data_IF_166388699193
#
_entry.id   IF_166388699193
#
_cell.length_a   1.000
_cell.length_b   1.000
_cell.length_c   1.000
_cell.angle_alpha   90.00
_cell.angle_beta   90.00
_cell.angle_gamma   90.00
#
_symmetry.space_group_name_H-M   'P 1'
#
loop_
_entity.id
_entity.type
_entity.pdbx_description
1 polymer ?
#
# COMPACT_ATOMS: atom_id res chain seq x y z
N UNK A 1 5.20 21.12 -2.93
CA UNK A 1 3.79 19.93 -3.17
C UNK A 1 3.66 19.30 -4.62
N UNK A 2 3.77 18.04 -4.68
CA UNK A 2 4.11 17.14 -5.86
C UNK A 2 2.29 16.96 -6.68
N UNK A 3 2.82 18.13 -7.61
CA UNK A 3 1.33 18.25 -7.83
C UNK A 3 1.21 17.13 -9.15
N UNK A 4 0.04 16.21 -9.10
CA UNK A 4 -0.32 15.11 -9.96
C UNK A 4 0.34 13.86 -9.47
N UNK A 5 0.43 13.91 -7.95
CA UNK A 5 1.17 12.42 -7.46
C UNK A 5 -0.88 11.68 -7.24
N UNK A 6 -0.60 10.42 -7.25
CA UNK A 6 -1.31 9.41 -7.37
C UNK A 6 -1.21 8.35 -6.49
N UNK A 7 -2.17 7.87 -4.98
CA UNK A 7 -2.01 6.57 -4.67
C UNK A 7 -2.53 5.07 -5.63
N UNK A 8 -1.13 4.64 -5.88
CA UNK A 8 -1.47 3.77 -6.60
C UNK A 8 -1.47 2.59 -6.33
N UNK A 9 -0.68 1.71 -5.34
CA UNK A 9 -1.28 0.71 -4.60
C UNK A 9 -0.47 0.80 -2.61
N UNK A 10 -1.05 -0.22 -1.85
CA UNK A 10 -0.65 -0.84 -0.99
C UNK A 10 0.14 -1.78 -1.02
N UNK A 11 1.31 -1.64 -0.25
CA UNK A 11 1.87 -3.13 -0.34
C UNK A 11 1.91 -4.08 0.64
N UNK A 12 2.03 -5.47 0.68
CA UNK A 12 1.61 -6.66 1.61
C UNK A 12 2.99 -7.56 1.62
N UNK A 13 3.61 -7.53 2.94
CA UNK A 13 4.75 -8.03 2.88
C UNK A 13 4.47 -9.70 3.21
N UNK A 14 4.77 -10.68 2.64
CA UNK A 14 4.27 -12.35 3.11
C UNK A 14 6.15 -12.79 3.03
N UNK A 15 5.82 -14.08 3.84
CA UNK A 15 7.01 -14.93 3.67
C UNK A 15 7.17 -15.47 2.01
N UNK A 16 6.21 -15.64 1.58
CA UNK A 16 6.10 -16.10 -0.07
C UNK A 16 4.46 -15.77 -0.52
N UNK A 17 4.50 -14.99 -1.36
CA UNK A 17 3.65 -14.73 -2.64
C UNK A 17 2.42 -15.26 -2.83
N UNK A 18 2.73 -16.84 -3.02
CA UNK A 18 1.76 -17.70 -2.34
C UNK A 18 0.94 -18.32 -1.48
N UNK A 19 0.82 -17.67 -0.51
CA UNK A 19 0.14 -17.64 0.48
C UNK A 19 -0.68 -16.78 0.97
N UNK A 20 -0.41 -15.19 -0.02
CA UNK A 20 -2.02 -14.62 0.02
C UNK A 20 -3.13 -14.89 -1.29
N UNK A 21 -2.52 -15.62 -2.06
CA UNK A 21 -3.35 -16.28 -3.02
C UNK A 21 -4.69 -16.54 -2.51
N UNK A 22 -5.38 -17.09 -1.71
CA UNK A 22 -6.61 -18.01 -1.42
C UNK A 22 -7.25 -16.67 -0.85
N UNK A 23 -6.65 -15.62 -0.27
CA UNK A 23 -7.37 -14.32 0.09
C UNK A 23 -7.15 -13.37 -0.80
N UNK A 24 -6.25 -12.87 -1.39
CA UNK A 24 -5.98 -11.58 -2.12
C UNK A 24 -6.69 -11.97 -3.63
N UNK A 25 -6.62 -13.07 -4.14
CA UNK A 25 -7.14 -13.38 -5.20
C UNK A 25 -8.52 -14.11 -5.38
N UNK A 26 -8.30 -15.64 -4.62
CA UNK A 26 -8.92 -15.93 -4.57
C UNK A 26 -10.92 -15.28 -3.85
N UNK A 27 -10.79 -15.58 -2.46
CA UNK A 27 -11.46 -14.69 -1.84
C UNK A 27 -12.37 -13.51 -2.37
N UNK A 28 -11.29 -12.43 -2.04
CA UNK A 28 -11.47 -10.99 -2.81
C UNK A 28 -11.49 -10.99 -4.39
N UNK A 29 -11.26 -12.15 -5.15
CA UNK A 29 -10.96 -11.58 -6.54
C UNK A 29 -10.11 -10.87 -7.15
N UNK A 30 -8.91 -10.45 -6.63
CA UNK A 30 -8.26 -9.98 -7.42
C UNK A 30 -7.89 -10.45 -8.18
N UNK A 31 -7.60 -9.16 -9.42
CA UNK A 31 -7.20 -9.81 -11.03
C UNK A 31 -5.52 -9.50 -10.84
N UNK A 32 -4.99 -10.15 -11.38
CA UNK A 32 -3.33 -10.38 -11.78
C UNK A 32 -3.29 -8.89 -12.77
N UNK A 33 -2.23 -8.15 -12.37
CA UNK A 33 -1.49 -7.03 -13.68
C UNK A 33 -0.35 -7.80 -13.97
N UNK A 34 0.81 -7.75 -12.95
CA UNK A 34 1.75 -7.90 -12.95
C UNK A 34 2.81 -8.49 -11.91
N UNK A 35 3.89 -8.95 -12.34
CA UNK A 35 4.91 -8.91 -11.20
C UNK A 35 6.15 -9.76 -11.79
N UNK A 36 7.06 -9.18 -10.58
CA UNK A 36 8.79 -9.54 -11.60
C UNK A 36 9.42 -9.89 -10.23
N UNK A 37 10.45 -10.31 -9.99
CA UNK A 37 11.68 -10.77 -9.31
C UNK A 37 12.79 -9.48 -9.34
N UNK A 38 13.11 -9.54 -8.37
CA UNK A 38 14.26 -8.33 -8.34
C UNK A 38 14.84 -8.83 -7.44
N UNK A 39 16.42 -7.99 -7.18
CA UNK A 39 17.37 -8.10 -5.90
C UNK A 39 16.85 -7.82 -4.66
N UNK A 40 16.31 -8.72 -3.92
CA UNK A 40 15.93 -8.73 -2.34
C UNK A 40 14.34 -8.58 -2.10
N UNK A 41 13.69 -8.48 -3.40
CA UNK A 41 11.78 -9.46 -3.35
C UNK A 41 11.59 -9.35 -4.80
N UNK A 42 10.23 -10.44 -4.63
CA UNK A 42 9.23 -10.48 -5.58
C UNK A 42 8.21 -9.45 -5.67
N UNK A 43 7.46 -9.12 -6.45
CA UNK A 43 6.42 -8.44 -5.89
C UNK A 43 5.48 -8.92 -7.03
N UNK A 44 4.35 -8.82 -6.62
CA UNK A 44 2.61 -9.50 -7.85
C UNK A 44 1.83 -8.23 -7.27
N UNK A 45 1.46 -8.06 -8.57
CA UNK A 45 -0.26 -7.26 -8.34
C UNK A 45 -1.11 -7.26 -8.63
N UNK A 46 -2.14 -7.31 -7.84
CA UNK A 46 -3.50 -7.20 -7.90
C UNK A 46 -4.43 -6.18 -8.12
N UNK A 47 -5.09 -6.44 -8.82
CA UNK A 47 -6.18 -5.11 -8.90
C UNK A 47 -7.84 -5.37 -8.35
N UNK A 48 -8.37 -4.53 -7.75
CA UNK A 48 -9.65 -4.98 -7.71
C UNK A 48 -10.95 -3.92 -8.62
N UNK A 49 -12.00 -4.15 -8.31
CA UNK A 49 -13.33 -3.60 -9.12
C UNK A 49 -13.18 -2.52 -9.44
N UNK A 50 -12.94 -1.32 -8.92
CA UNK A 50 -12.46 -0.02 -8.68
C UNK A 50 -11.30 -0.02 -9.30
N UNK A 51 -10.30 -0.64 -9.40
CA UNK A 51 -8.99 -0.34 -10.16
C UNK A 51 -8.28 -0.29 -8.95
N UNK A 52 -8.56 0.35 -7.97
CA UNK A 52 -7.34 -0.03 -6.67
C UNK A 52 -6.51 -1.35 -6.24
N UNK A 53 -5.38 -1.29 -6.32
CA UNK A 53 -4.16 -2.46 -6.48
C UNK A 53 -3.77 -2.48 -4.87
N UNK A 54 -3.42 -3.86 -4.81
CA UNK A 54 -2.80 -4.21 -3.77
C UNK A 54 -1.36 -4.80 -4.45
N UNK A 55 -0.39 -4.81 -3.83
CA UNK A 55 0.91 -5.72 -4.16
C UNK A 55 1.58 -6.70 -3.17
N UNK A 56 1.29 -7.81 -3.41
CA UNK A 56 2.29 -8.69 -2.83
C UNK A 56 3.50 -8.61 -2.71
N UNK A 57 4.48 -8.63 -1.80
CA UNK A 57 5.81 -8.38 -1.81
C UNK A 57 6.47 -9.83 -1.11
N UNK A 58 7.32 -10.61 -1.62
CA UNK A 58 8.14 -11.26 -1.26
C UNK A 58 9.58 -11.43 -0.70
N UNK A 59 11.03 -11.86 -0.06
CA UNK A 59 11.90 -12.00 -0.27
C UNK A 59 12.59 -12.85 -1.41
N UNK A 60 13.59 -12.49 -1.94
CA UNK A 60 13.66 -13.20 -3.18
C UNK A 60 15.51 -12.57 -3.42
N UNK A 61 16.12 -13.77 -3.75
CA UNK A 61 17.99 -12.95 -4.02
C UNK A 61 18.17 -12.61 -2.72
N UNK A 62 17.84 -12.93 -1.55
CA UNK A 62 18.24 -12.14 0.21
C UNK A 62 19.38 -11.51 -0.17
N UNK A 63 20.59 -12.84 -0.48
CA UNK A 63 21.71 -12.87 -0.62
C UNK A 63 22.41 -11.50 -0.75
N UNK A 64 21.74 -10.93 -2.08
CA UNK A 64 22.09 -9.81 -2.89
C UNK A 64 21.17 -8.48 -1.96
N UNK A 65 20.26 -8.44 -1.52
CA UNK A 65 19.78 -7.46 -0.84
C UNK A 65 18.61 -8.03 0.14
N UNK A 66 18.72 -7.55 1.26
CA UNK A 66 17.89 -8.39 2.53
C UNK A 66 17.14 -7.12 3.24
N UNK A 67 16.69 -6.39 2.86
CA UNK A 67 16.02 -5.18 3.63
C UNK A 67 14.47 -6.02 3.53
N UNK A 68 13.85 -6.26 2.49
CA UNK A 68 12.64 -7.40 2.90
C UNK A 68 12.27 -8.22 3.73
N UNK A 69 13.64 -9.21 4.02
CA UNK A 69 13.61 -9.98 4.99
C UNK A 69 13.93 -9.37 6.53
N UNK A 70 15.17 -8.22 6.24
CA UNK A 70 15.06 -7.69 7.40
C UNK A 70 14.01 -7.08 8.27
N UNK A 71 13.02 -6.69 7.24
CA UNK A 71 11.55 -6.00 7.55
C UNK A 71 10.60 -7.07 8.17
N UNK A 72 10.79 -7.75 7.93
CA UNK A 72 9.55 -9.12 8.04
C UNK A 72 10.35 -9.87 9.17
N UNK A 73 11.53 -9.94 9.79
CA UNK A 73 12.17 -10.19 10.98
C UNK A 73 12.35 -9.86 12.17
N UNK A 74 11.47 -8.39 11.80
CA UNK A 74 11.52 -6.97 12.83
C UNK A 74 10.03 -7.03 12.97
N UNK A 75 9.35 -6.75 11.98
CA UNK A 75 7.96 -6.48 12.18
C UNK A 75 6.88 -7.59 11.89
N UNK A 76 7.27 -8.73 11.37
CA UNK A 76 6.57 -9.83 10.83
C UNK A 76 6.22 -9.19 9.40
N UNK A 77 5.36 -10.34 9.02
CA UNK A 77 4.52 -10.11 7.78
C UNK A 77 3.34 -8.95 8.02
N UNK A 78 2.84 -8.26 7.23
CA UNK A 78 1.91 -7.41 6.80
C UNK A 78 2.26 -6.21 6.06
N UNK A 79 1.08 -5.19 6.07
CA UNK A 79 1.57 -4.01 5.42
C UNK A 79 3.06 -3.82 5.39
N UNK A 80 3.57 -3.28 4.62
CA UNK A 80 4.79 -2.78 4.12
C UNK A 80 5.06 -1.30 3.40
N UNK A 81 3.99 -0.77 2.65
CA UNK A 81 4.30 0.50 2.30
C UNK A 81 2.87 0.95 1.67
N UNK A 82 3.27 2.29 1.41
CA UNK A 82 2.45 2.96 0.16
C UNK A 82 3.12 3.43 -1.06
N UNK A 83 2.50 3.59 -2.38
CA UNK A 83 3.16 3.72 -3.27
C UNK A 83 2.60 4.92 -4.05
N UNK A 84 3.33 6.49 -3.92
CA UNK A 84 2.52 7.27 -5.07
C UNK A 84 2.99 7.09 -6.44
N UNK A 85 2.73 7.10 -7.49
CA UNK A 85 2.80 7.32 -8.56
C UNK A 85 2.89 8.96 -8.80
N UNK A 86 4.30 9.58 -9.37
CA UNK A 86 4.64 11.23 -9.72
C UNK A 86 4.56 11.28 -11.07
N UNK A 87 4.30 12.59 -11.68
CA UNK A 87 4.72 13.01 -12.44
C UNK A 87 5.98 13.08 -13.14
N UNK A 88 7.16 13.26 -12.35
CA UNK A 88 8.50 13.90 -12.41
C UNK A 88 9.15 13.64 -10.80
N UNK A 89 9.97 11.97 -10.98
CA UNK A 89 10.67 11.71 -9.94
C UNK A 89 11.75 12.72 -9.10
N UNK A 90 12.30 13.63 -10.39
CA UNK A 90 13.36 14.43 -10.29
C UNK A 90 12.99 15.42 -8.94
N UNK A 91 11.62 15.84 -9.85
CA UNK A 91 11.01 16.92 -9.12
C UNK A 91 10.64 16.83 -8.04
N UNK A 92 9.89 15.50 -7.87
CA UNK A 92 9.20 14.89 -6.26
C UNK A 92 10.15 14.77 -5.47
N UNK A 93 11.42 14.48 -5.48
CA UNK A 93 12.83 14.49 -4.91
C UNK A 93 12.93 15.56 -3.55
N UNK A 94 13.35 16.68 -5.25
CA UNK A 94 13.96 17.95 -4.87
C UNK A 94 12.52 18.56 -3.62
N UNK A 95 10.92 18.28 -3.92
CA UNK A 95 9.99 18.85 -3.40
C UNK A 95 9.75 18.15 -2.26
N UNK A 96 10.62 16.87 -1.90
CA UNK A 96 10.25 16.26 -0.80
C UNK A 96 11.48 16.67 0.43
N UNK A 97 12.69 16.93 0.17
CA UNK A 97 13.82 17.82 0.52
C UNK A 97 13.36 19.10 0.92
N UNK A 98 12.56 19.45 0.01
CA UNK A 98 12.08 21.30 0.65
C UNK A 98 11.11 21.19 1.64
N UNK A 99 10.38 19.88 1.72
CA UNK A 99 9.75 19.83 2.11
C UNK A 99 9.92 19.26 3.81
N UNK A 100 11.49 18.97 4.31
CA UNK A 100 12.40 18.29 5.33
C UNK A 100 12.01 16.91 5.35
N UNK A 101 11.90 16.35 4.38
CA UNK A 101 11.49 14.53 4.23
C UNK A 101 13.03 14.68 3.62
N UNK A 102 13.29 13.31 3.70
CA UNK A 102 15.08 12.56 3.14
C UNK A 102 14.28 11.42 2.53
N UNK A 103 14.26 11.82 1.18
CA UNK A 103 14.51 10.41 0.35
C UNK A 103 15.56 9.24 0.08
N UNK A 104 15.41 8.52 0.26
CA UNK A 104 16.33 7.38 0.62
C UNK A 104 16.46 5.96 -0.79
N UNK A 105 17.28 5.22 -0.69
CA UNK A 105 16.99 4.39 -1.73
C UNK A 105 16.61 4.60 -3.22
N UNK A 106 17.01 5.85 -3.36
CA UNK A 106 16.82 6.46 -5.19
C UNK A 106 17.52 5.56 -6.16
N UNK A 107 16.58 4.64 -6.71
CA UNK A 107 16.81 4.78 -8.12
C UNK A 107 16.40 5.37 -9.54
N UNK A 108 17.00 6.23 -10.26
CA UNK A 108 17.10 6.38 -11.33
C UNK A 108 17.17 6.44 -12.55
N UNK A 109 18.17 4.86 -13.10
CA UNK A 109 18.67 4.02 -13.66
C UNK A 109 17.85 3.77 -14.42
N UNK A 110 16.79 3.33 -14.39
CA UNK A 110 15.74 1.75 -15.08
C UNK A 110 15.14 3.27 -15.31
N UNK A 111 15.17 2.98 -16.94
CA UNK A 111 14.04 3.95 -17.83
C UNK A 111 13.00 3.47 -17.96
N UNK A 112 12.33 2.30 -17.27
CA UNK A 112 10.98 2.16 -17.18
C UNK A 112 10.32 2.51 -15.66
N UNK A 113 10.80 2.41 -14.64
CA UNK A 113 10.61 2.53 -13.51
C UNK A 113 11.73 3.61 -12.66
N UNK A 114 11.21 4.36 -12.06
CA UNK A 114 12.31 5.12 -11.29
C UNK A 114 11.64 5.43 -9.74
N UNK A 115 12.59 5.16 -8.59
CA UNK A 115 11.76 5.46 -7.61
C UNK A 115 12.84 5.96 -6.67
N UNK A 116 12.04 6.16 -5.38
CA UNK A 116 12.63 7.16 -3.90
C UNK A 116 11.50 6.64 -2.71
N UNK A 117 12.47 6.96 -1.77
CA UNK A 117 11.36 6.33 -0.44
C UNK A 117 11.49 6.90 0.58
N UNK A 118 10.62 7.66 0.83
CA UNK A 118 10.50 7.92 2.14
C UNK A 118 10.56 7.25 3.73
N UNK A 119 11.68 7.35 4.36
CA UNK A 119 11.88 6.51 5.61
C UNK A 119 10.51 6.64 6.34
N UNK A 120 10.44 5.39 7.30
CA UNK A 120 9.08 5.45 8.50
C UNK A 120 9.26 6.42 9.52
N UNK A 121 10.39 7.22 10.03
CA UNK A 121 10.87 7.85 11.23
C UNK A 121 10.25 9.32 10.20
N UNK A 122 10.44 9.60 8.73
CA UNK A 122 10.29 10.86 8.77
C UNK A 122 8.69 10.56 8.13
N UNK A 123 8.50 10.03 7.07
CA UNK A 123 6.71 9.76 7.32
C UNK A 123 5.77 9.04 8.62
N UNK A 124 4.70 9.55 8.64
CA UNK A 124 4.10 8.64 9.98
C UNK A 124 3.78 7.22 10.41
N UNK A 125 5.02 6.57 10.61
CA UNK A 125 5.37 5.50 10.96
C UNK A 125 4.99 4.09 9.74
N UNK A 126 4.76 4.41 7.94
CA UNK A 126 4.93 4.01 6.83
C UNK A 126 5.63 4.47 6.03
N UNK A 127 6.33 3.48 5.16
CA UNK A 127 7.20 3.55 4.33
C UNK A 127 6.04 4.16 3.00
N UNK A 128 6.83 4.77 2.58
CA UNK A 128 5.83 6.05 0.92
C UNK A 128 6.75 5.78 0.07
N UNK A 129 6.80 5.17 -1.27
CA UNK A 129 7.39 4.87 -2.40
C UNK A 129 6.65 6.06 -3.34
N UNK A 130 7.74 6.94 -3.72
CA UNK A 130 7.59 7.63 -4.88
C UNK A 130 8.48 6.81 -6.10
N UNK A 131 7.12 6.83 -6.87
CA UNK A 131 7.50 5.93 -8.07
C UNK A 131 6.94 6.69 -9.69
N UNK A 132 7.45 6.54 -10.38
CA UNK A 132 7.59 7.16 -11.64
C UNK A 132 7.26 6.18 -12.82
N UNK A 133 6.96 5.63 -13.96
CA UNK A 133 7.01 4.76 -15.07
C UNK A 133 6.13 5.19 -15.65
N UNK A 134 6.88 5.00 -17.09
CA UNK A 134 5.99 5.60 -18.12
C UNK A 134 5.18 4.51 -18.77
N UNK A 135 4.98 3.63 -18.24
CA UNK A 135 3.73 2.73 -18.87
C UNK A 135 3.27 1.86 -17.31
N UNK A 136 1.90 1.58 -17.99
CA UNK A 136 1.20 0.08 -17.04
C UNK A 136 2.17 -1.03 -17.32
N UNK A 137 2.63 -1.55 -16.32
CA UNK A 137 3.08 -2.55 -16.40
C UNK A 137 1.63 -3.48 -16.89
N UNK A 138 2.30 -4.73 -17.41
CA UNK A 138 1.65 -5.90 -17.48
C UNK A 138 2.32 -7.36 -17.74
N UNK A 139 2.30 -8.72 -16.93
CA UNK A 139 2.60 -9.72 -17.71
C UNK A 139 2.00 -10.94 -17.50
N UNK A 140 2.78 -12.15 -17.47
CA UNK A 140 1.90 -13.23 -17.54
C UNK A 140 1.43 -13.76 -16.45
N UNK A 141 0.54 -14.03 -16.04
CA UNK A 141 0.00 -14.37 -14.44
C UNK A 141 1.07 -16.02 -14.31
N UNK A 142 1.89 -15.87 -13.04
CA UNK A 142 2.26 -17.27 -12.54
C UNK A 142 1.09 -18.53 -12.47
N UNK A 143 1.99 -19.51 -12.85
CA UNK A 143 0.57 -21.10 -12.33
C UNK A 143 0.60 -20.68 -10.99
N UNK A 144 -0.45 -21.45 -10.66
CA UNK A 144 -1.27 -21.29 -9.70
C UNK A 144 -2.19 -20.18 -8.50
N UNK A 145 -2.07 -19.25 -9.45
CA UNK A 145 -2.78 -18.76 -9.11
C UNK A 145 -4.19 -18.87 -8.89
N UNK A 146 -5.40 -19.17 -8.14
CA UNK A 146 -6.90 -19.59 -7.80
C UNK A 146 -7.61 -18.77 -8.53
N UNK A 147 -8.54 -19.26 -8.95
CA UNK A 147 -9.70 -18.76 -9.89
C UNK A 147 -10.58 -18.09 -8.40
N UNK A 148 -11.12 -16.69 -8.83
CA UNK A 148 -12.42 -16.32 -7.60
C UNK A 148 -12.78 -17.04 -7.78
N UNK A 149 -13.43 -17.45 -6.31
CA UNK A 149 -14.21 -17.87 -5.54
C UNK A 149 -15.82 -17.22 -5.75
N UNK A 150 -16.00 -16.03 -6.19
CA UNK A 150 -17.36 -15.67 -6.41
C UNK A 150 -17.38 -14.81 -7.64
N UNK A 151 -18.48 -14.85 -8.45
CA UNK A 151 -18.48 -13.83 -9.72
C UNK A 151 -18.16 -12.83 -9.87
N UNK A 152 -18.00 -11.91 -8.70
CA UNK A 152 -18.18 -10.72 -8.30
C UNK A 152 -16.59 -10.47 -7.75
N UNK A 153 -15.79 -9.19 -7.78
CA UNK A 153 -14.18 -8.64 -7.20
C UNK A 153 -15.03 -7.96 -6.27
N UNK A 154 -14.11 -7.69 -4.90
CA UNK A 154 -14.18 -6.66 -3.96
C UNK A 154 -13.54 -5.40 -4.54
N UNK A 155 -14.30 -4.47 -4.62
CA UNK A 155 -13.65 -3.03 -4.21
C UNK A 155 -12.52 -2.62 -2.72
N UNK A 156 -11.89 -2.04 -3.24
CA UNK A 156 -10.84 -1.94 -2.56
C UNK A 156 -10.91 -0.48 -1.70
N UNK A 157 -12.22 0.05 -1.43
CA UNK A 157 -12.60 0.99 -0.52
C UNK A 157 -11.47 1.82 -0.53
N UNK A 158 -10.59 2.02 1.33
CA UNK A 158 -9.46 2.39 1.24
C UNK A 158 -8.31 1.65 2.22
N UNK A 159 -7.51 2.27 2.12
CA UNK A 159 -6.03 1.85 2.96
C UNK A 159 -6.31 3.04 4.56
N UNK A 160 -7.02 2.51 5.70
CA UNK A 160 -6.66 3.05 7.18
C UNK A 160 -5.33 3.17 7.58
N UNK A 161 -5.28 4.21 7.80
CA UNK A 161 -3.38 4.62 8.17
C UNK A 161 -3.63 5.18 9.75
N UNK A 162 -3.33 4.40 10.70
CA UNK A 162 -3.60 5.00 12.31
C UNK A 162 -2.21 5.98 12.13
N UNK A 163 -2.20 7.51 12.73
CA UNK A 163 -1.12 7.74 12.83
C UNK A 163 -1.00 8.91 14.63
N UNK A 164 0.31 8.85 14.88
CA UNK A 164 0.32 9.35 16.35
C UNK A 164 -0.43 10.93 16.50
N UNK A 165 -0.11 11.81 15.10
CA UNK A 165 -0.73 13.15 14.90
C UNK A 165 -1.41 13.41 13.68
N UNK A 166 -2.78 13.39 13.43
CA UNK A 166 -3.25 13.95 12.02
C UNK A 166 -2.60 15.11 11.63
N UNK A 167 -2.23 15.79 12.11
CA UNK A 167 -0.95 17.12 11.55
C UNK A 167 -0.03 16.51 10.65
N UNK A 168 0.40 15.31 11.34
CA UNK A 168 1.87 15.15 10.66
C UNK A 168 1.62 14.10 9.27
N UNK A 169 0.14 13.62 9.47
CA UNK A 169 -0.24 12.49 8.40
C UNK A 169 -0.25 13.44 7.22
N UNK A 170 -1.18 14.82 7.99
CA UNK A 170 -1.74 15.74 6.73
C UNK A 170 -0.56 16.78 6.06
N UNK A 171 0.61 17.00 6.92
CA UNK A 171 1.75 17.45 6.33
C UNK A 171 1.74 16.58 4.54
N UNK A 172 2.13 15.64 5.27
CA UNK A 172 2.74 14.56 4.08
C UNK A 172 1.68 14.22 3.22
N UNK A 173 0.44 13.62 3.40
CA UNK A 173 -0.36 13.34 2.33
C UNK A 173 -1.20 14.00 1.79
N UNK A 174 -1.42 15.90 2.41
CA UNK A 174 -1.76 16.43 1.85
C UNK A 174 -0.85 17.71 1.63
N UNK A 175 0.21 18.08 2.12
CA UNK A 175 0.81 19.10 2.29
C UNK A 175 1.93 18.90 1.24
N UNK A 176 2.76 17.60 0.95
CA UNK A 176 3.48 16.98 0.42
C UNK A 176 2.96 16.14 -1.10
N UNK A 177 2.13 15.35 -1.04
CA UNK A 177 1.42 14.42 -2.04
C UNK A 177 -0.03 14.99 -2.21
N UNK A 178 -0.50 16.10 -2.32
CA UNK A 178 -1.72 16.69 -2.94
C UNK A 178 -2.94 15.85 -2.93
N UNK A 179 -3.00 15.22 -1.22
CA UNK A 179 -4.33 14.38 -1.06
C UNK A 179 -5.36 15.55 -1.30
N UNK A 180 -6.64 15.23 -1.59
CA UNK A 180 -8.01 16.00 -1.07
C UNK A 180 -8.23 15.68 -0.52
N UNK A 181 -9.18 16.42 0.62
CA UNK A 181 -9.83 15.66 1.85
C UNK A 181 -11.11 15.81 1.26
N UNK A 182 -12.20 14.95 1.35
CA UNK A 182 -13.27 14.15 0.93
C UNK A 182 -13.83 14.32 1.95
N UNK A 183 -13.66 13.36 2.89
CA UNK A 183 -14.26 13.73 4.34
C UNK A 183 -13.24 14.01 5.75
N UNK A 184 -14.00 14.34 6.82
CA UNK A 184 -13.31 14.49 8.23
C UNK A 184 -14.60 14.62 8.97
N UNK A 185 -13.62 13.75 10.80
CA UNK A 185 -14.41 13.74 11.39
C UNK A 185 -13.16 14.70 12.35
N UNK A 186 -13.67 14.87 13.91
CA UNK A 186 -12.67 14.79 15.15
C UNK A 186 -11.39 14.17 15.01
N UNK A 187 -11.58 13.24 15.17
CA UNK A 187 -9.92 12.16 15.20
C UNK A 187 -9.80 11.50 13.42
N UNK A 188 -10.41 12.01 12.24
CA UNK A 188 -9.94 11.26 10.96
C UNK A 188 -10.85 12.34 10.04
N UNK A 189 -9.32 11.65 8.82
CA UNK A 189 -9.92 12.22 7.62
C UNK A 189 -9.72 11.32 6.83
N UNK A 190 -10.54 11.49 5.74
CA UNK A 190 -10.17 10.86 4.81
C UNK A 190 -9.74 11.36 3.15
N UNK A 191 -9.08 11.16 2.56
CA UNK A 191 -8.24 11.54 1.52
C UNK A 191 -8.53 10.82 0.23
N UNK A 192 -8.30 11.34 -0.92
CA UNK A 192 -8.45 10.74 -2.23
C UNK A 192 -7.49 11.49 -3.25
N UNK A 193 -7.16 10.76 -4.49
CA UNK A 193 -6.74 11.03 -5.71
C UNK A 193 -7.10 11.33 -6.81
N UNK A 194 -6.76 11.29 -7.88
CA UNK A 194 -7.70 11.64 -9.52
C UNK A 194 -7.53 9.91 -9.44
N UNK A 195 -6.57 8.84 -9.12
CA UNK A 195 -6.76 7.35 -9.35
C UNK A 195 -7.89 7.01 -8.08
N UNK A 196 -8.23 5.51 -7.95
CA UNK A 196 -9.33 5.06 -7.31
C UNK A 196 -8.37 4.58 -6.49
N UNK A 197 -7.33 5.58 -5.65
CA UNK A 197 -7.06 4.84 -4.22
C UNK A 197 -7.38 5.69 -3.29
N UNK A 198 -7.87 5.17 -2.28
CA UNK A 198 -8.25 6.37 -0.80
C UNK A 198 -7.51 6.36 0.39
N UNK A 199 -7.37 7.01 1.18
CA UNK A 199 -6.01 6.95 2.58
C UNK A 199 -7.04 7.53 3.39
N UNK A 200 -7.62 6.85 4.28
CA UNK A 200 -8.04 7.60 5.53
C UNK A 200 -7.12 7.41 6.76
N UNK A 201 -6.70 8.66 7.13
CA UNK A 201 -5.54 9.22 8.15
C UNK A 201 -6.51 9.24 9.92
N UNK A 202 -6.45 8.19 10.33
CA UNK A 202 -6.66 8.07 11.79
C UNK A 202 -5.85 8.28 12.92
N UNK A 203 -5.92 9.43 13.97
CA UNK A 203 -5.31 9.45 15.25
C UNK A 203 -5.79 8.61 15.97
N UNK A 204 -4.86 7.53 16.36
CA UNK A 204 -4.94 6.44 17.23
C UNK A 204 -4.30 6.53 18.31
N UNK A 205 -5.03 5.39 19.10
CA UNK A 205 -4.42 5.01 20.30
C UNK A 205 -3.47 4.48 20.65
N UNK A 206 -2.56 4.21 21.50
CA UNK A 206 -1.44 3.62 21.80
C UNK A 206 -1.99 2.30 20.98
N UNK A 207 -2.73 1.66 21.48
CA UNK A 207 -3.06 0.27 21.38
C UNK A 207 -2.68 -0.10 19.63
N UNK A 208 -3.42 0.95 18.53
CA UNK A 208 -3.70 1.18 17.75
C UNK A 208 -2.16 0.67 16.56
N UNK A 209 -0.64 2.14 16.94
CA UNK A 209 0.25 1.88 16.94
C UNK A 209 1.45 1.48 17.77
N UNK A 210 1.09 1.02 18.91
CA UNK A 210 1.98 0.59 19.67
C UNK A 210 3.19 2.02 19.81
N UNK A 211 4.78 1.64 19.77
CA UNK A 211 5.60 2.56 20.35
C UNK A 211 6.18 3.08 18.75
N UNK A 212 5.14 3.60 17.60
CA UNK A 212 5.33 3.94 16.61
C UNK A 212 4.58 5.37 16.40
N UNK A 213 5.05 6.10 15.44
CA UNK A 213 4.59 6.99 14.95
C UNK A 213 3.23 7.02 14.14
N UNK A 214 3.00 6.16 13.56
CA UNK A 214 1.75 5.59 12.77
C UNK A 214 1.56 4.34 12.50
N UNK A 215 1.12 3.40 11.49
CA UNK A 215 1.13 2.41 10.77
C UNK A 215 0.04 1.84 9.95
N UNK A 216 -0.23 1.23 8.57
CA UNK A 216 -1.51 0.81 8.21
C UNK A 216 -1.94 -0.54 9.30
N UNK A 217 -3.44 0.55 9.55
CA UNK A 217 -4.17 -0.45 10.01
C UNK A 217 -5.01 -1.80 9.79
N UNK A 218 -5.56 -1.24 8.98
CA UNK A 218 -6.34 -2.11 8.17
C UNK A 218 -6.80 -1.59 6.70
N UNK A 219 -6.90 -2.46 5.70
CA UNK A 219 -7.83 -2.09 4.57
C UNK A 219 -9.26 -2.47 4.32
N UNK A 220 -9.64 -1.38 3.81
CA UNK A 220 -11.33 -2.01 3.75
C UNK A 220 -12.01 -1.97 2.22
N UNK A 221 -12.99 -3.37 2.28
CA UNK A 221 -13.18 -3.82 1.08
C UNK A 221 -14.83 -3.61 1.13
N UNK A 222 -15.14 -3.26 -0.02
CA UNK A 222 -16.93 -3.60 -0.15
C UNK A 222 -16.71 -4.54 -1.25
N UNK A 223 -17.67 -5.90 -0.59
CA UNK A 223 -17.73 -7.55 -0.83
C UNK A 223 -19.04 -7.95 -1.36
N UNK A 224 -19.27 -7.66 -2.53
CA UNK A 224 -20.73 -7.71 -3.37
C UNK A 224 -21.46 -9.10 -3.09
N UNK A 225 -20.61 -9.96 -1.88
CA UNK A 225 -21.43 -11.00 -2.10
C UNK A 225 -21.54 -11.33 -0.82
N UNK A 226 -21.26 -10.58 0.73
CA UNK A 226 -21.66 -10.30 1.67
C UNK A 226 -22.88 -9.86 1.59
N UNK A 227 -23.88 -10.14 2.76
CA UNK A 227 -25.42 -10.75 2.78
C UNK A 227 -25.45 -9.70 4.33
N UNK A 228 -24.69 -10.13 4.97
CA UNK A 228 -24.89 -10.32 6.94
C UNK A 228 -24.26 -9.52 7.86
N UNK A 229 -23.76 -8.30 6.96
CA UNK A 229 -23.00 -6.75 7.53
C UNK A 229 -21.54 -7.27 7.44
N UNK A 230 -20.86 -6.51 8.24
CA UNK A 230 -19.13 -6.13 8.06
C UNK A 230 -18.56 -7.47 8.77
N UNK A 231 -17.27 -8.03 8.17
CA UNK A 231 -16.55 -9.18 8.54
C UNK A 231 -15.50 -8.30 9.01
N UNK A 232 -14.72 -8.89 9.96
CA UNK A 232 -13.28 -8.59 9.98
C UNK A 232 -12.85 -10.16 10.10
N UNK A 233 -11.32 -10.07 9.69
CA UNK A 233 -10.39 -10.55 9.14
C UNK A 233 -9.15 -10.09 10.21
N UNK A 234 -8.84 -10.96 11.35
CA UNK A 234 -7.83 -10.67 11.55
C UNK A 234 -6.11 -10.93 11.46
N UNK A 235 -5.74 -9.90 11.84
CA UNK A 235 -4.23 -9.97 11.48
C UNK A 235 -3.81 -11.29 11.20
N UNK A 236 -3.83 -12.43 12.12
CA UNK A 236 -3.28 -13.80 12.59
C UNK A 236 -3.78 -14.57 11.18
N UNK A 237 -5.26 -14.24 11.26
CA UNK A 237 -5.80 -15.14 9.68
C UNK A 237 -5.60 -14.38 8.50
N UNK A 238 -4.66 -13.50 8.29
CA UNK A 238 -4.35 -13.13 7.03
C UNK A 238 -2.70 -12.37 6.89
N UNK A 239 -2.03 -12.82 7.07
CA UNK A 239 -0.65 -12.71 6.77
C UNK A 239 0.20 -11.40 7.66
N UNK A 240 -0.36 -11.00 8.71
CA UNK A 240 0.02 -9.58 9.27
C UNK A 240 -0.85 -8.45 9.20
N UNK A 241 -1.97 -9.18 8.34
CA UNK A 241 -3.34 -7.76 7.57
C UNK A 241 -4.57 -7.72 7.82
N UNK A 242 -5.00 -6.76 9.05
CA UNK A 242 -6.17 -6.85 9.36
C UNK A 242 -7.21 -6.10 8.12
N UNK A 243 -8.36 -6.77 7.46
CA UNK A 243 -8.91 -6.89 6.66
C UNK A 243 -10.34 -6.17 7.37
N UNK A 244 -11.31 -5.06 7.01
CA UNK A 244 -12.88 -4.70 7.07
C UNK A 244 -13.23 -4.83 6.05
N UNK A 245 -14.23 -6.23 5.57
CA UNK A 245 -15.23 -6.49 4.62
C UNK A 245 -16.48 -6.18 4.98
N UNK A 246 -17.55 -5.34 3.92
CA UNK A 246 -18.56 -4.73 4.11
C UNK A 246 -19.39 -5.15 3.52
N UNK A 247 -20.78 -5.41 3.15
CA UNK A 247 -21.76 -5.68 2.40
C UNK A 247 -21.90 -4.51 0.98
N UNK A 248 -22.06 -5.53 -0.26
CA UNK A 248 -21.90 -4.34 -1.40
C UNK A 248 -23.02 -4.32 -1.50
#
# INVERSE_FOLDING_TARGET
MITGATLDHVAVAAERWEDAWPRYAGELGGRWISGGETSGFAAHQLRYDNGAKVEIISPHLVEHNDFLRRFIDRNGVGPHHLTFKVPDIRAAIAESEDAGYRPVNVDLDDPYWKEAFLHPKDAPGVVVQLAQSSTEWSSPAPAGIPAPVHDRTATLDRVVHAVASLDEGLALFVGLLAGAEVERSENWVELAWDKPGRLRLVEGHSDWIGPRRGRVHHLAFTCPWLDDGPVTVEPEDNLGTRLLMFPG
#
